data_IF_068345462477
#
_entry.id   IF_068345462477
#
_cell.length_a   1.000
_cell.length_b   1.000
_cell.length_c   1.000
_cell.angle_alpha   90.00
_cell.angle_beta   90.00
_cell.angle_gamma   90.00
#
_symmetry.space_group_name_H-M   'P 1'
#
loop_
_entity.id
_entity.type
_entity.pdbx_description
1 polymer ?
#
# COMPACT_ATOMS: atom_id res chain seq x y z
N UNK A 1 26.01 32.81 13.37
CA UNK A 1 26.13 31.50 12.31
C UNK A 1 25.16 30.88 11.97
N UNK A 2 24.73 30.64 11.13
CA UNK A 2 23.11 29.80 10.07
C UNK A 2 23.93 28.99 9.58
N UNK A 3 23.09 27.65 10.14
CA UNK A 3 23.54 26.43 9.23
C UNK A 3 22.60 25.51 8.72
N UNK A 4 21.91 25.46 8.02
CA UNK A 4 20.93 24.99 7.10
C UNK A 4 21.42 23.08 7.57
N UNK A 5 20.10 22.60 8.11
CA UNK A 5 20.43 21.21 8.21
C UNK A 5 19.20 20.44 6.75
N UNK A 6 19.76 19.37 6.38
CA UNK A 6 18.96 18.89 5.31
C UNK A 6 19.27 17.44 5.55
N UNK A 7 18.44 16.79 5.34
CA UNK A 7 18.24 15.09 5.30
C UNK A 7 18.61 14.41 4.13
N UNK A 8 19.17 15.59 3.00
CA UNK A 8 19.44 14.42 1.82
C UNK A 8 21.10 13.78 1.92
N UNK A 9 21.69 14.36 2.86
CA UNK A 9 23.15 13.75 3.00
C UNK A 9 22.85 12.48 3.43
N UNK A 10 22.08 12.18 4.74
CA UNK A 10 21.13 10.87 5.38
C UNK A 10 20.66 9.66 4.28
N UNK A 11 19.88 10.12 3.30
CA UNK A 11 19.23 9.95 2.32
C UNK A 11 20.35 9.16 1.90
N UNK A 12 21.20 10.07 1.15
CA UNK A 12 22.04 9.89 0.50
C UNK A 12 22.99 8.59 0.76
N UNK A 13 23.08 8.45 2.07
CA UNK A 13 24.14 7.05 2.71
C UNK A 13 23.46 5.86 2.64
N UNK A 14 22.19 6.26 2.78
CA UNK A 14 21.09 4.94 2.75
C UNK A 14 20.70 4.59 1.33
N UNK A 15 20.76 5.01 0.26
CA UNK A 15 20.55 5.14 -1.29
C UNK A 15 21.32 4.76 -1.75
N UNK A 16 23.21 5.19 -1.27
CA UNK A 16 24.25 4.44 -2.35
C UNK A 16 24.42 3.16 -2.42
N UNK A 17 24.21 2.35 -1.24
CA UNK A 17 24.02 0.82 -2.01
C UNK A 17 22.81 0.59 -3.32
N UNK A 18 21.98 0.91 -3.25
CA UNK A 18 21.38 0.56 -4.55
C UNK A 18 21.59 1.61 -5.58
N UNK A 19 21.68 2.64 -5.29
CA UNK A 19 22.37 3.03 -6.56
C UNK A 19 23.63 2.66 -7.42
N UNK A 20 24.18 1.79 -6.73
CA UNK A 20 25.68 0.97 -6.95
C UNK A 20 24.62 -0.38 -7.93
N UNK A 21 23.46 -0.59 -6.79
CA UNK A 21 23.39 -1.84 -7.60
C UNK A 21 22.77 -1.53 -8.88
N UNK A 22 22.28 -0.39 -8.77
CA UNK A 22 21.72 0.42 -10.32
C UNK A 22 22.80 0.27 -11.52
N UNK A 23 24.09 0.08 -11.39
CA UNK A 23 25.69 0.34 -12.01
C UNK A 23 25.90 1.66 -12.47
N UNK A 24 24.81 2.26 -11.95
CA UNK A 24 25.08 3.95 -11.97
C UNK A 24 26.65 4.20 -11.71
N UNK A 25 26.77 5.69 -11.88
CA UNK A 25 28.48 6.47 -11.16
C UNK A 25 27.82 6.79 -10.47
N UNK A 26 28.95 6.24 -9.41
CA UNK A 26 28.98 6.71 -8.00
C UNK A 26 28.69 8.31 -7.94
N UNK A 27 27.55 8.68 -7.32
CA UNK A 27 27.24 10.54 -6.88
C UNK A 27 25.93 10.58 -7.75
N UNK A 28 26.31 10.55 -9.47
CA UNK A 28 24.65 11.01 -10.40
C UNK A 28 23.68 9.51 -9.92
N UNK A 29 23.91 8.39 -9.53
CA UNK A 29 22.91 7.48 -9.09
C UNK A 29 22.28 7.95 -7.43
N UNK A 30 23.02 7.88 -6.69
CA UNK A 30 22.47 8.35 -5.47
C UNK A 30 21.85 9.88 -6.00
N UNK A 31 22.05 10.55 -6.24
CA UNK A 31 21.18 11.83 -6.66
C UNK A 31 20.09 11.72 -6.76
N UNK A 32 19.91 11.52 -8.26
CA UNK A 32 18.66 10.53 -8.82
C UNK A 32 18.02 9.90 -7.75
N UNK A 33 18.21 8.89 -7.15
CA UNK A 33 18.06 8.34 -6.52
C UNK A 33 17.18 9.02 -4.94
N UNK A 34 17.97 10.41 -4.34
CA UNK A 34 17.75 10.60 -3.57
C UNK A 34 16.31 12.01 -3.68
N UNK A 35 16.45 12.59 -5.38
CA UNK A 35 15.51 13.29 -5.61
C UNK A 35 14.27 12.38 -6.30
N UNK A 36 14.49 11.67 -6.74
CA UNK A 36 13.02 10.81 -6.65
C UNK A 36 12.66 10.51 -5.44
N UNK A 37 13.08 10.20 -4.29
CA UNK A 37 12.69 9.93 -3.26
C UNK A 37 12.06 11.75 -2.64
N UNK A 38 12.57 12.33 -2.81
CA UNK A 38 11.81 13.78 -2.20
C UNK A 38 11.21 14.15 -2.80
N UNK A 39 10.90 13.93 -4.12
CA UNK A 39 9.88 14.07 -5.04
C UNK A 39 8.68 13.44 -4.68
N UNK A 40 8.52 12.28 -4.56
CA UNK A 40 7.29 11.95 -3.97
C UNK A 40 7.25 11.62 -2.94
N UNK A 41 7.86 12.04 -1.77
CA UNK A 41 7.27 12.47 -0.78
C UNK A 41 6.30 13.52 -0.70
N UNK A 42 6.29 14.13 -1.49
CA UNK A 42 5.67 15.52 -1.55
C UNK A 42 4.89 16.32 -2.77
N UNK A 43 4.85 15.15 -3.51
CA UNK A 43 4.07 15.13 -4.78
C UNK A 43 2.77 15.66 -4.31
N UNK A 44 2.71 16.52 -5.22
CA UNK A 44 0.71 17.38 -5.42
C UNK A 44 0.86 18.20 -6.45
N UNK A 45 -0.53 17.65 -7.19
CA UNK A 45 -0.82 18.52 -8.67
C UNK A 45 -1.91 19.24 -8.07
N UNK A 46 -2.64 21.07 -7.95
CA UNK A 46 -3.41 20.96 -7.91
C UNK A 46 -4.21 21.28 -6.50
N UNK A 47 -3.23 20.95 -5.46
CA UNK A 47 -3.21 21.09 -3.87
C UNK A 47 -4.02 19.60 -3.72
N UNK A 48 -4.36 18.84 -4.33
CA UNK A 48 -4.05 16.91 -4.51
C UNK A 48 -3.05 16.13 -4.33
N UNK A 49 -3.05 15.70 -3.53
CA UNK A 49 -1.94 14.48 -3.12
C UNK A 49 -1.30 13.57 -4.36
N UNK A 50 -0.80 13.23 -5.11
CA UNK A 50 -0.03 12.34 -5.58
C UNK A 50 0.69 11.21 -4.99
N UNK A 51 0.20 10.02 -4.98
CA UNK A 51 1.06 8.79 -4.97
C UNK A 51 1.61 7.87 -5.85
N UNK A 52 2.72 8.12 -6.72
CA UNK A 52 3.21 7.47 -7.74
C UNK A 52 3.57 6.32 -7.51
N UNK A 53 4.12 5.07 -8.61
CA UNK A 53 4.97 4.21 -8.05
C UNK A 53 6.18 4.81 -9.40
N UNK A 54 7.25 4.86 -8.92
CA UNK A 54 8.43 5.26 -9.71
C UNK A 54 9.00 4.24 -9.60
N UNK A 55 9.31 3.60 -11.15
CA UNK A 55 10.64 2.53 -11.36
C UNK A 55 11.79 3.28 -12.17
N UNK A 56 13.15 3.12 -11.30
CA UNK A 56 14.24 3.21 -11.91
C UNK A 56 15.13 2.42 -12.28
N UNK A 57 15.50 2.12 -13.69
CA UNK A 57 16.51 1.13 -14.27
C UNK A 57 17.27 1.60 -15.19
N UNK A 58 17.83 0.64 -15.89
CA UNK A 58 18.91 0.90 -17.45
C UNK A 58 18.06 0.34 -18.83
N UNK A 59 17.39 -0.67 -18.52
CA UNK A 59 16.28 -1.18 -19.78
C UNK A 59 15.47 -1.54 -19.57
N UNK A 60 14.50 -0.47 -20.55
CA UNK A 60 13.19 -0.42 -20.34
C UNK A 60 12.35 -2.57 -20.37
N UNK A 61 13.52 -2.92 -21.34
CA UNK A 61 12.65 -4.44 -21.59
C UNK A 61 12.70 -5.41 -20.44
N UNK A 62 13.79 -4.95 -19.56
CA UNK A 62 13.64 -5.75 -18.56
C UNK A 62 13.72 -5.57 -17.10
N UNK A 63 13.38 -4.35 -17.12
CA UNK A 63 12.44 -3.12 -16.18
C UNK A 63 11.07 -3.83 -16.20
N UNK A 64 10.46 -3.77 -17.22
CA UNK A 64 9.25 -3.97 -17.89
C UNK A 64 9.09 -5.70 -17.11
N UNK A 65 9.70 -6.02 -17.33
CA UNK A 65 9.77 -7.89 -17.84
C UNK A 65 9.95 -7.93 -15.91
N UNK A 66 10.56 -7.43 -14.96
CA UNK A 66 10.80 -7.65 -13.98
C UNK A 66 9.56 -7.61 -12.98
N UNK A 67 8.59 -6.29 -13.62
CA UNK A 67 7.80 -6.12 -13.22
C UNK A 67 6.38 -6.21 -13.78
N UNK A 68 6.19 -7.22 -14.33
CA UNK A 68 5.13 -7.49 -15.30
C UNK A 68 4.57 -5.98 -15.76
N UNK A 69 5.05 -5.43 -16.20
CA UNK A 69 4.62 -4.02 -16.95
C UNK A 69 4.21 -4.14 -18.45
N UNK A 70 3.45 -3.30 -19.05
CA UNK A 70 3.23 -3.41 -20.16
C UNK A 70 2.99 -1.87 -20.68
N UNK A 71 3.16 -1.89 -22.27
CA UNK A 71 2.30 -0.50 -22.96
C UNK A 71 3.10 0.71 -22.77
N UNK A 72 4.18 0.57 -22.51
CA UNK A 72 5.02 1.97 -22.24
C UNK A 72 5.01 2.71 -23.06
N UNK A 73 4.78 3.78 -22.38
CA UNK A 73 4.73 5.19 -23.13
C UNK A 73 6.15 6.10 -22.70
N UNK A 74 6.66 6.60 -23.75
CA UNK A 74 8.27 7.29 -23.33
C UNK A 74 7.73 8.56 -23.79
N UNK A 75 7.75 9.71 -22.98
CA UNK A 75 7.58 11.11 -22.98
C UNK A 75 8.56 11.89 -23.33
N UNK A 76 10.02 11.58 -22.98
CA UNK A 76 10.89 12.08 -23.32
C UNK A 76 11.85 12.18 -22.44
N UNK A 77 13.16 12.88 -23.05
CA UNK A 77 14.58 12.63 -22.51
C UNK A 77 15.68 13.92 -22.50
N UNK A 78 16.40 13.69 -21.75
CA UNK A 78 17.26 14.66 -21.50
C UNK A 78 18.47 14.14 -21.00
N UNK A 79 19.87 15.10 -20.52
CA UNK A 79 20.95 14.80 -20.08
C UNK A 79 20.75 14.91 -18.10
N UNK A 80 21.21 13.63 -17.57
CA UNK A 80 21.03 13.32 -15.88
C UNK A 80 21.26 14.13 -15.60
N UNK A 81 20.11 14.97 -14.93
CA UNK A 81 20.19 15.75 -14.23
C UNK A 81 19.03 16.34 -12.78
N UNK A 82 19.30 16.63 -11.79
CA UNK A 82 18.41 16.43 -10.61
C UNK A 82 16.98 17.52 -11.43
N UNK A 83 17.38 18.47 -12.38
CA UNK A 83 16.45 19.37 -13.04
C UNK A 83 15.67 18.41 -14.37
N UNK A 84 15.89 17.53 -14.89
CA UNK A 84 15.65 16.75 -15.63
C UNK A 84 15.21 15.46 -14.70
N UNK A 85 15.20 14.89 -13.54
CA UNK A 85 14.76 14.34 -12.70
C UNK A 85 12.68 14.65 -12.01
N UNK A 86 13.25 15.95 -11.74
CA UNK A 86 11.89 16.80 -11.70
C UNK A 86 11.04 16.64 -12.72
N UNK A 87 11.54 17.15 -13.69
CA UNK A 87 10.23 16.93 -15.23
C UNK A 87 9.88 16.47 -15.21
N UNK A 88 10.72 15.02 -14.82
CA UNK A 88 10.15 13.54 -15.48
C UNK A 88 9.20 13.32 -14.69
N UNK A 89 9.43 13.33 -13.60
CA UNK A 89 8.45 12.99 -11.90
C UNK A 89 7.47 14.34 -12.57
N UNK A 90 7.18 15.50 -13.05
CA UNK A 90 6.11 16.26 -12.83
C UNK A 90 5.27 15.98 -14.08
N UNK A 91 6.23 15.78 -15.71
CA UNK A 91 5.02 15.16 -16.35
C UNK A 91 4.71 13.94 -16.42
N UNK A 92 5.00 13.20 -15.58
CA UNK A 92 4.69 11.49 -15.70
C UNK A 92 3.42 11.63 -14.37
N UNK A 93 3.51 11.77 -13.31
CA UNK A 93 2.84 12.08 -11.73
C UNK A 93 1.10 11.93 -12.61
N UNK A 94 1.08 12.96 -13.10
CA UNK A 94 -0.62 12.98 -13.08
C UNK A 94 -0.76 11.97 -13.62
N UNK A 95 -0.24 11.31 -14.96
CA UNK A 95 -0.57 10.54 -15.38
C UNK A 95 -0.53 8.80 -14.60
N UNK A 96 0.07 9.05 -13.82
CA UNK A 96 0.52 7.60 -13.23
C UNK A 96 -0.60 7.59 -11.74
N UNK A 97 -1.66 8.70 -11.74
CA UNK A 97 -2.83 8.18 -10.93
C UNK A 97 -3.28 6.84 -10.69
N UNK A 98 -3.87 7.07 -9.42
CA UNK A 98 -4.27 5.27 -9.55
C UNK A 98 -3.73 3.79 -9.51
N UNK A 99 -1.98 4.23 -9.84
CA UNK A 99 -1.45 2.91 -9.36
C UNK A 99 -1.59 2.34 -10.60
N UNK A 100 -2.90 2.27 -11.64
CA UNK A 100 -2.52 1.40 -13.16
C UNK A 100 -1.33 2.06 -14.15
N UNK A 101 -0.94 3.04 -13.90
CA UNK A 101 0.25 3.29 -14.61
C UNK A 101 1.26 3.81 -13.44
N UNK A 102 2.56 3.50 -13.95
CA UNK A 102 3.70 3.69 -13.07
C UNK A 102 4.42 4.42 -14.02
N UNK A 103 5.69 5.20 -13.42
CA UNK A 103 6.37 6.07 -13.68
C UNK A 103 7.85 4.83 -14.39
N UNK A 104 8.13 5.46 -15.40
CA UNK A 104 9.52 4.58 -15.85
C UNK A 104 11.07 6.01 -16.18
N UNK A 105 12.10 5.67 -15.19
CA UNK A 105 12.87 6.23 -15.38
C UNK A 105 14.24 5.60 -15.99
N UNK A 106 14.91 5.40 -16.94
CA UNK A 106 16.01 4.81 -17.51
C UNK A 106 16.71 5.50 -17.80
N UNK A 107 17.72 5.32 -17.16
CA UNK A 107 19.41 6.37 -16.79
C UNK A 107 19.99 5.36 -17.67
N UNK A 108 20.93 6.20 -18.23
CA UNK A 108 21.98 5.27 -18.99
C UNK A 108 22.76 6.23 -20.13
N UNK A 109 24.24 5.81 -20.26
CA UNK A 109 25.11 7.13 -20.77
C UNK A 109 24.78 8.46 -20.67
N UNK A 110 24.81 8.76 -19.31
CA UNK A 110 24.31 10.00 -19.23
C UNK A 110 23.48 11.15 -19.38
N UNK A 111 22.51 10.08 -19.97
CA UNK A 111 21.25 10.45 -20.73
C UNK A 111 19.62 10.24 -19.54
N UNK A 112 18.71 10.20 -19.34
CA UNK A 112 17.76 10.36 -18.87
C UNK A 112 16.54 9.77 -19.77
N UNK A 113 15.84 9.02 -19.84
CA UNK A 113 14.93 8.65 -20.57
C UNK A 113 13.99 8.57 -19.42
N UNK A 114 12.25 8.83 -20.16
CA UNK A 114 11.38 8.84 -18.39
C UNK A 114 10.08 8.83 -19.70
N UNK A 115 8.69 8.06 -19.18
CA UNK A 115 7.08 8.09 -19.45
C UNK A 115 7.06 7.02 -18.50
N UNK A 116 5.57 6.72 -18.86
CA UNK A 116 4.74 5.46 -18.21
C UNK A 116 4.99 4.58 -18.63
N UNK A 117 4.17 3.24 -17.99
CA UNK A 117 3.93 2.13 -18.05
C UNK A 117 2.69 1.73 -17.38
N UNK A 118 1.99 0.47 -18.22
CA UNK A 118 0.89 -0.20 -17.67
C UNK A 118 1.64 -1.13 -16.53
N UNK A 119 1.21 -1.39 -15.48
CA UNK A 119 1.44 -2.03 -14.22
C UNK A 119 0.40 -3.42 -14.24
N UNK A 120 1.07 -4.19 -13.86
CA UNK A 120 0.29 -5.48 -13.60
C UNK A 120 -1.27 -5.37 -13.31
N UNK A 121 -2.38 -5.73 -14.15
CA UNK A 121 -3.78 -5.56 -14.30
C UNK A 121 -4.23 -6.57 -13.70
N UNK A 122 -3.57 -8.23 -13.46
CA UNK A 122 -4.60 -8.55 -12.44
C UNK A 122 -4.67 -8.56 -10.70
N UNK A 123 -6.04 -8.58 -10.65
CA UNK A 123 -6.41 -8.46 -9.29
C UNK A 123 -6.13 -9.39 -8.40
N UNK A 124 -5.70 -10.48 -8.64
CA UNK A 124 -5.22 -11.64 -7.72
C UNK A 124 -3.31 -12.13 -8.07
N UNK A 125 -2.86 -10.96 -8.58
CA UNK A 125 -1.35 -11.01 -8.61
C UNK A 125 -0.69 -10.15 -7.85
N UNK A 126 0.27 -9.96 -6.73
CA UNK A 126 0.83 -8.84 -5.98
C UNK A 126 1.02 -7.91 -7.18
N UNK A 127 1.18 -6.60 -6.42
CA UNK A 127 1.34 -5.55 -7.63
C UNK A 127 2.86 -5.52 -8.03
N UNK A 128 3.17 -4.65 -9.44
CA UNK A 128 4.39 -4.74 -10.05
C UNK A 128 5.60 -4.05 -8.49
N UNK A 129 4.88 -3.03 -7.96
CA UNK A 129 6.40 -2.80 -6.48
C UNK A 129 6.13 -3.86 -5.88
N UNK A 130 5.47 -4.79 -5.23
CA UNK A 130 5.28 -5.99 -4.55
C UNK A 130 6.50 -7.11 -4.95
N UNK A 131 5.98 -7.24 -6.51
CA UNK A 131 7.17 -7.94 -7.47
C UNK A 131 8.07 -7.79 -6.77
N UNK A 132 9.21 -6.35 -6.53
CA UNK A 132 10.60 -6.33 -6.46
C UNK A 132 10.84 -7.08 -5.20
N UNK A 133 10.19 -7.35 -4.50
CA UNK A 133 10.48 -7.98 -2.98
C UNK A 133 10.91 -9.74 -3.52
N UNK A 134 10.43 -10.07 -4.36
CA UNK A 134 10.23 -11.38 -4.61
C UNK A 134 11.57 -11.72 -5.75
N UNK A 135 12.27 -10.49 -6.36
CA UNK A 135 13.46 -10.22 -7.32
C UNK A 135 14.78 -11.20 -6.33
N UNK A 136 15.52 -12.02 -7.10
CA UNK A 136 16.78 -12.77 -6.89
C UNK A 136 17.73 -11.37 -6.83
N UNK A 137 18.77 -11.49 -6.00
CA UNK A 137 19.96 -10.72 -6.24
C UNK A 137 20.85 -10.97 -7.57
N UNK A 138 20.42 -11.49 -8.60
CA UNK A 138 21.08 -11.42 -9.67
C UNK A 138 19.88 -10.97 -11.05
N UNK A 139 18.68 -10.27 -9.67
CA UNK A 139 17.90 -9.63 -11.94
C UNK A 139 18.62 -8.16 -12.14
N UNK A 140 18.00 -7.58 -13.27
CA UNK A 140 18.19 -6.65 -13.75
C UNK A 140 18.07 -5.63 -12.46
N UNK A 141 19.15 -4.60 -13.02
CA UNK A 141 19.68 -3.55 -11.60
C UNK A 141 18.16 -2.61 -11.42
N UNK A 142 17.05 -2.45 -10.92
CA UNK A 142 16.06 -1.92 -11.11
C UNK A 142 15.80 -1.31 -9.34
N UNK A 143 14.91 -0.11 -9.45
CA UNK A 143 14.65 0.43 -7.86
C UNK A 143 13.25 0.86 -8.32
N UNK A 144 12.25 0.41 -7.46
CA UNK A 144 11.33 1.08 -7.14
C UNK A 144 10.89 2.47 -6.02
N UNK A 145 9.97 3.00 -6.68
CA UNK A 145 9.85 4.12 -5.53
C UNK A 145 8.22 4.24 -5.30
N UNK A 146 7.97 4.47 -4.10
CA UNK A 146 6.26 4.62 -3.93
C UNK A 146 5.97 5.19 -2.18
N UNK A 147 5.15 6.62 -2.45
CA UNK A 147 4.45 6.68 -1.11
C UNK A 147 3.58 5.84 -0.72
N UNK A 148 3.84 5.81 0.80
CA UNK A 148 3.19 4.65 1.57
C UNK A 148 2.42 5.17 2.53
N UNK A 149 1.99 6.19 2.17
CA UNK A 149 1.14 7.64 3.14
C UNK A 149 2.07 9.11 2.78
N UNK A 150 0.94 9.89 3.57
CA UNK A 150 1.77 11.12 3.15
C UNK A 150 2.89 11.38 4.01
N UNK A 151 3.72 10.96 4.77
CA UNK A 151 4.95 11.27 5.01
C UNK A 151 5.84 9.78 4.95
N UNK A 152 5.70 8.65 3.75
CA UNK A 152 6.26 7.47 4.36
C UNK A 152 6.62 7.31 3.12
N UNK A 153 8.00 6.89 2.55
CA UNK A 153 8.32 6.59 1.12
C UNK A 153 9.09 5.37 1.22
N UNK A 154 8.30 3.90 0.45
CA UNK A 154 9.04 2.75 0.13
C UNK A 154 9.93 2.96 -0.83
N UNK A 155 10.94 2.30 -0.41
CA UNK A 155 12.24 2.20 -1.67
C UNK A 155 12.45 0.32 -1.87
N UNK A 156 12.68 0.04 -2.96
CA UNK A 156 12.47 -1.64 -3.50
C UNK A 156 13.78 -1.71 -4.06
N UNK A 157 14.15 -3.30 -4.12
CA UNK A 157 14.77 -3.25 -5.55
C UNK A 157 15.56 -5.02 -5.25
N UNK A 158 16.17 -5.71 -6.28
CA UNK A 158 16.29 -6.83 -6.19
C UNK A 158 17.24 -7.22 -4.70
N UNK A 159 16.89 -8.43 -4.81
CA UNK A 159 17.88 -9.02 -3.51
C UNK A 159 17.13 -8.73 -1.87
N UNK A 160 16.12 -8.66 -1.86
CA UNK A 160 15.56 -7.94 -0.96
C UNK A 160 15.57 -6.76 0.07
N UNK A 161 16.00 -6.08 -0.87
CA UNK A 161 16.12 -4.43 -0.73
C UNK A 161 14.74 -3.64 -0.34
N UNK A 162 14.76 -3.50 0.80
CA UNK A 162 13.65 -2.82 1.34
C UNK A 162 13.90 -1.57 2.37
N UNK A 163 13.78 -0.50 2.12
CA UNK A 163 13.80 0.90 2.68
C UNK A 163 13.08 1.71 2.71
N UNK A 164 12.36 1.98 3.77
CA UNK A 164 11.62 3.02 4.86
C UNK A 164 12.08 4.19 4.80
N UNK A 165 11.75 5.68 4.45
CA UNK A 165 11.49 6.86 4.86
C UNK A 165 10.58 7.56 5.44
N UNK A 166 10.70 7.64 6.44
CA UNK A 166 9.31 8.73 7.12
C UNK A 166 9.78 10.14 7.37
N UNK A 167 9.08 11.41 6.64
CA UNK A 167 9.42 12.37 6.55
C UNK A 167 8.97 13.00 8.04
N UNK A 168 8.05 12.19 8.91
CA UNK A 168 7.02 13.22 9.52
C UNK A 168 7.67 13.61 10.62
N UNK A 169 8.79 13.53 11.16
CA UNK A 169 9.89 14.04 12.14
C UNK A 169 8.96 13.87 13.81
N UNK A 170 7.80 13.06 13.74
CA UNK A 170 7.10 12.26 14.87
C UNK A 170 7.65 10.68 14.68
N UNK A 171 8.78 10.52 15.57
CA UNK A 171 9.25 9.34 15.83
C UNK A 171 7.75 8.15 16.45
N UNK A 172 7.00 7.83 15.62
CA UNK A 172 6.06 6.61 15.86
C UNK A 172 6.57 5.55 16.19
N UNK A 173 7.66 5.56 16.32
CA UNK A 173 8.73 3.95 16.61
C UNK A 173 7.84 3.32 17.28
N UNK A 174 6.78 3.57 17.71
CA UNK A 174 6.10 2.25 18.29
C UNK A 174 4.80 1.89 17.28
N UNK A 175 4.27 3.05 17.02
CA UNK A 175 3.32 1.96 15.99
C UNK A 175 4.23 1.42 14.77
N UNK A 176 4.05 0.08 14.79
CA UNK A 176 4.53 -0.95 13.96
C UNK A 176 4.89 -0.78 12.46
N UNK A 177 5.77 -1.24 11.80
CA UNK A 177 6.01 -0.93 10.38
C UNK A 177 4.73 -1.12 9.78
N UNK A 178 4.56 0.03 8.87
CA UNK A 178 2.75 -0.21 8.04
C UNK A 178 2.35 -1.78 6.67
N UNK A 179 4.19 -2.16 6.88
CA UNK A 179 3.85 -3.70 6.10
C UNK A 179 3.39 -4.59 7.21
N UNK A 180 4.01 -4.30 8.07
CA UNK A 180 3.38 -5.44 9.54
C UNK A 180 1.97 -5.09 9.85
N UNK A 181 1.22 -3.76 9.94
CA UNK A 181 0.09 -3.89 10.02
C UNK A 181 -0.47 -4.26 8.60
N UNK A 182 0.15 -4.53 7.61
CA UNK A 182 -0.79 -4.86 5.95
C UNK A 182 -0.60 -6.22 6.07
N UNK A 183 0.32 -7.04 6.49
CA UNK A 183 0.43 -8.26 6.83
C UNK A 183 -0.65 -8.83 7.69
N UNK A 184 -0.48 -7.98 9.38
CA UNK A 184 -2.14 -8.52 10.28
C UNK A 184 -2.92 -8.39 9.87
N UNK A 185 -3.03 -7.17 8.58
CA UNK A 185 -4.49 -7.48 8.05
C UNK A 185 -4.89 -8.08 7.35
N UNK A 186 -4.09 -9.16 6.42
CA UNK A 186 -4.32 -9.76 4.79
C UNK A 186 -4.41 -11.01 5.50
N UNK A 187 -3.53 -11.25 6.69
CA UNK A 187 -3.55 -13.09 7.59
C UNK A 187 -4.53 -13.16 8.14
N UNK A 188 -5.27 -11.92 9.12
CA UNK A 188 -6.71 -11.98 9.41
C UNK A 188 -7.48 -12.51 8.69
N UNK A 189 -7.88 -11.40 7.42
CA UNK A 189 -8.87 -11.29 6.06
C UNK A 189 -8.89 -12.80 5.79
N UNK A 190 -8.22 -13.53 5.33
CA UNK A 190 -7.72 -14.46 4.79
C UNK A 190 -7.69 -15.90 4.72
N UNK A 191 -7.56 -15.73 6.90
CA UNK A 191 -7.41 -16.98 7.62
C UNK A 191 -8.17 -18.19 7.52
N UNK A 192 -8.96 -17.90 6.77
CA UNK A 192 -10.53 -18.89 6.86
C UNK A 192 -10.79 -19.41 5.62
N UNK A 193 -9.90 -18.83 3.93
CA UNK A 193 -9.89 -19.39 3.00
C UNK A 193 -9.35 -20.31 2.73
N UNK A 194 -9.86 -21.28 1.93
CA UNK A 194 -9.33 -22.49 1.40
C UNK A 194 -8.23 -22.75 1.02
N UNK A 195 -7.14 -23.43 0.94
CA UNK A 195 -6.18 -23.41 -0.13
C UNK A 195 -6.24 -24.40 -1.01
N UNK A 196 -6.42 -24.03 -2.79
CA UNK A 196 -5.06 -23.37 -3.29
C UNK A 196 -5.29 -21.81 -3.21
N UNK A 197 -6.65 -21.50 -2.94
CA UNK A 197 -6.60 -19.65 -3.35
C UNK A 197 -6.10 -18.81 -2.29
N UNK A 198 -5.59 -19.16 -0.88
CA UNK A 198 -5.67 -17.85 -0.06
C UNK A 198 -4.58 -17.65 -0.48
N UNK A 199 -3.21 -17.59 -1.00
CA UNK A 199 -2.63 -16.80 -2.01
C UNK A 199 -2.60 -15.70 -2.76
N UNK A 200 -3.71 -16.13 -3.61
CA UNK A 200 -4.01 -15.25 -4.38
C UNK A 200 -4.74 -14.40 -3.74
N UNK A 201 -5.71 -14.62 -2.91
CA UNK A 201 -6.95 -13.77 -2.00
C UNK A 201 -5.87 -12.69 -1.04
N UNK A 202 -4.56 -13.48 -0.42
CA UNK A 202 -3.55 -12.62 0.10
C UNK A 202 -3.30 -11.32 -0.92
N UNK A 203 -2.67 -11.84 -1.60
CA UNK A 203 -2.38 -10.72 -2.65
C UNK A 203 -3.28 -9.53 -3.23
N UNK A 204 -5.01 -9.77 -3.27
CA UNK A 204 -5.76 -9.26 -3.51
C UNK A 204 -5.91 -8.16 -2.31
N UNK A 205 -6.23 -8.38 -1.38
CA UNK A 205 -6.47 -8.25 -0.28
C UNK A 205 -5.17 -6.96 0.16
N UNK A 206 -3.91 -7.76 0.19
CA UNK A 206 -2.33 -6.54 0.12
C UNK A 206 -2.68 -5.25 -0.07
N UNK A 207 -2.96 -5.67 -2.05
CA UNK A 207 -3.21 -4.40 -2.72
C UNK A 207 -4.19 -3.73 -2.43
N UNK A 208 -5.65 -4.09 -1.43
CA UNK A 208 -6.46 -3.25 -1.19
C UNK A 208 -5.84 -2.69 -0.10
N UNK A 209 -5.44 -3.23 1.25
CA UNK A 209 -4.66 -2.99 2.45
C UNK A 209 -3.05 -1.99 2.24
N UNK A 210 -2.65 -1.90 0.89
CA UNK A 210 -1.62 -0.85 0.50
C UNK A 210 -2.76 0.07 0.02
N UNK A 211 -3.28 0.79 -0.22
CA UNK A 211 -4.25 1.57 -0.74
C UNK A 211 -5.24 2.39 0.38
N UNK A 212 -5.50 1.59 1.36
CA UNK A 212 -5.80 1.84 2.44
C UNK A 212 -5.28 2.85 3.36
N UNK A 213 -4.01 1.89 3.69
CA UNK A 213 -2.75 2.66 4.67
C UNK A 213 -2.40 3.63 3.86
N UNK A 214 -2.13 3.72 2.36
CA UNK A 214 -1.55 5.13 1.71
C UNK A 214 -2.44 5.96 1.83
N UNK A 215 -3.54 5.95 1.48
CA UNK A 215 -4.98 6.62 1.43
C UNK A 215 -4.93 7.41 2.45
N UNK A 216 -5.17 9.27 1.90
CA UNK A 216 -5.60 10.18 3.05
C UNK A 216 -6.59 10.17 3.94
N UNK A 217 -7.39 8.95 3.66
CA UNK A 217 -8.47 8.55 4.36
C UNK A 217 -8.46 7.72 5.87
N UNK A 218 -8.63 8.43 6.82
CA UNK A 218 -8.80 7.23 7.87
C UNK A 218 -9.66 6.07 8.03
N UNK A 219 -9.28 5.10 8.71
CA UNK A 219 -10.26 3.98 8.18
C UNK A 219 -9.98 3.19 9.65
N UNK A 220 -10.69 2.04 9.52
CA UNK A 220 -11.51 1.60 10.90
C UNK A 220 -11.93 0.24 10.54
N UNK A 221 -11.27 -1.09 10.79
CA UNK A 221 -11.76 -2.36 10.32
C UNK A 221 -11.70 -3.16 10.68
N UNK A 222 -13.01 -3.92 11.13
CA UNK A 222 -12.88 -5.18 12.49
C UNK A 222 -13.18 -6.92 10.84
N UNK A 223 -12.02 -7.66 11.60
CA UNK A 223 -12.04 -8.97 11.02
C UNK A 223 -13.09 -9.42 11.98
N UNK A 224 -14.08 -10.42 11.64
CA UNK A 224 -14.89 -11.10 12.76
C UNK A 224 -14.36 -12.57 11.81
N UNK A 225 -14.24 -13.40 13.32
CA UNK A 225 -14.18 -14.95 13.45
C UNK A 225 -15.35 -15.07 11.94
N UNK A 226 -14.87 -16.23 10.98
CA UNK A 226 -15.99 -16.93 10.14
C UNK A 226 -16.85 -18.00 10.76
N UNK A 227 -16.94 -17.61 12.06
CA UNK A 227 -18.50 -18.69 12.67
C UNK A 227 -18.86 -17.32 13.55
N UNK A 228 -18.22 -16.20 13.85
CA UNK A 228 -18.79 -15.86 14.41
C UNK A 228 -19.97 -14.50 14.24
N UNK A 229 -21.35 -14.65 15.01
CA UNK A 229 -22.08 -13.43 14.65
C UNK A 229 -21.81 -12.09 14.43
N UNK A 230 -22.57 -11.29 14.01
CA UNK A 230 -22.22 -9.55 13.66
C UNK A 230 -22.49 -9.25 15.62
N UNK A 231 -21.26 -8.86 15.99
CA UNK A 231 -21.53 -8.29 17.73
C UNK A 231 -22.66 -7.64 17.66
N UNK A 232 -23.30 -7.80 18.65
CA UNK A 232 -24.40 -6.53 19.53
C UNK A 232 -23.54 -4.97 19.18
N UNK A 233 -22.39 -5.07 19.67
CA UNK A 233 -22.24 -3.68 19.98
C UNK A 233 -22.12 -3.11 18.42
N UNK A 234 -21.70 -3.71 17.56
CA UNK A 234 -21.92 -2.92 15.85
C UNK A 234 -23.06 -2.99 14.96
N UNK A 235 -24.62 -2.97 15.83
CA UNK A 235 -25.56 -2.91 15.52
C UNK A 235 -26.26 -1.67 14.63
N UNK A 236 -25.35 -0.41 14.30
CA UNK A 236 -25.75 0.58 13.66
C UNK A 236 -25.42 1.17 12.75
N UNK A 237 -24.91 0.04 11.90
CA UNK A 237 -24.12 0.08 10.61
C UNK A 237 -25.03 -0.38 9.62
N UNK A 238 -24.66 -0.60 8.42
CA UNK A 238 -24.92 -0.81 7.34
C UNK A 238 -24.77 -2.18 6.97
N UNK A 239 -25.52 -2.97 7.50
CA UNK A 239 -25.22 -4.55 6.58
C UNK A 239 -25.48 -4.94 5.35
N UNK A 240 -25.07 -5.48 4.84
CA UNK A 240 -25.73 -6.17 3.74
C UNK A 240 -26.16 -7.31 3.56
N UNK A 241 -27.90 -7.16 3.14
CA UNK A 241 -28.65 -8.43 3.23
C UNK A 241 -27.80 -9.78 2.35
N UNK A 242 -26.80 -9.58 1.54
CA UNK A 242 -25.99 -10.83 1.08
C UNK A 242 -24.59 -10.03 1.20
N UNK A 243 -23.46 -11.05 1.90
CA UNK A 243 -22.45 -10.68 2.08
C UNK A 243 -21.57 -10.46 0.81
N UNK A 244 -20.86 -9.79 0.19
CA UNK A 244 -20.23 -9.00 -0.71
C UNK A 244 -18.93 -10.02 -0.73
N UNK A 245 -19.11 -11.49 -1.52
CA UNK A 245 -17.80 -12.59 -1.48
C UNK A 245 -16.93 -12.65 -2.83
N UNK A 246 -15.92 -12.11 -2.24
CA UNK A 246 -15.03 -11.73 -3.14
C UNK A 246 -13.95 -12.99 -3.50
N UNK A 247 -13.91 -13.82 -2.79
CA UNK A 247 -13.37 -15.15 -2.66
C UNK A 247 -14.03 -15.87 -3.27
N UNK A 248 -15.08 -15.97 -3.55
CA UNK A 248 -16.20 -16.65 -4.60
C UNK A 248 -15.97 -16.03 -5.73
N UNK A 249 -15.92 -14.65 -6.15
CA UNK A 249 -15.41 -14.22 -7.82
C UNK A 249 -13.81 -14.21 -8.15
N UNK A 250 -13.10 -14.54 -7.23
CA UNK A 250 -11.79 -14.84 -7.81
C UNK A 250 -11.73 -16.21 -7.72
N UNK A 251 -12.81 -17.00 -7.07
CA UNK A 251 -12.84 -19.00 -7.27
C UNK A 251 -12.91 -19.07 -9.17
N UNK A 252 -14.40 -18.14 -9.31
CA UNK A 252 -14.49 -18.45 -10.50
C UNK A 252 -13.76 -18.15 -11.89
N UNK A 253 -12.72 -16.59 -11.74
CA UNK A 253 -11.95 -16.07 -12.38
C UNK A 253 -10.81 -16.87 -12.11
N UNK A 254 -10.00 -18.04 -11.10
CA UNK A 254 -9.07 -18.63 -11.34
C UNK A 254 -9.33 -20.09 -12.26
N UNK A 255 -10.60 -20.51 -12.34
CA UNK A 255 -11.27 -21.75 -13.11
C UNK A 255 -11.27 -21.22 -14.29
N UNK A 256 -12.02 -20.15 -14.87
CA UNK A 256 -12.45 -20.05 -16.42
C UNK A 256 -11.68 -18.79 -16.95
N UNK A 257 -10.70 -17.86 -15.90
CA UNK A 257 -10.27 -17.13 -17.05
C UNK A 257 -11.06 -16.13 -17.53
N UNK A 258 -12.34 -15.81 -17.06
CA UNK A 258 -13.49 -14.98 -18.01
C UNK A 258 -13.28 -13.55 -17.94
N UNK A 259 -12.99 -12.89 -18.55
CA UNK A 259 -12.85 -11.16 -19.01
C UNK A 259 -14.00 -10.73 -17.92
N UNK A 260 -15.60 -11.10 -17.94
CA UNK A 260 -16.21 -10.54 -16.81
C UNK A 260 -15.96 -10.60 -15.32
N UNK A 261 -15.57 -11.84 -15.01
CA UNK A 261 -14.96 -12.19 -13.64
C UNK A 261 -13.76 -11.49 -13.22
N UNK A 262 -12.89 -11.15 -14.28
CA UNK A 262 -11.65 -9.84 -14.06
C UNK A 262 -12.27 -8.62 -13.96
N UNK A 263 -12.95 -8.51 -14.49
CA UNK A 263 -14.02 -6.68 -14.74
C UNK A 263 -14.68 -6.91 -13.09
N UNK A 264 -15.53 -7.47 -13.28
CA UNK A 264 -15.62 -7.92 -11.49
C UNK A 264 -14.85 -7.94 -10.21
N UNK A 265 -13.66 -8.72 -10.22
CA UNK A 265 -13.07 -8.12 -9.51
C UNK A 265 -12.50 -6.82 -8.89
N UNK A 266 -12.10 -6.07 -10.43
CA UNK A 266 -11.40 -4.70 -10.04
C UNK A 266 -12.94 -3.95 -9.70
N UNK A 267 -13.70 -3.88 -10.43
CA UNK A 267 -15.10 -3.50 -9.55
C UNK A 267 -14.95 -3.35 -8.35
N UNK A 268 -15.62 -4.32 -8.29
CA UNK A 268 -15.55 -5.02 -6.28
C UNK A 268 -14.46 -4.39 -5.62
N UNK A 269 -13.20 -4.74 -6.20
CA UNK A 269 -12.04 -3.82 -5.25
C UNK A 269 -12.15 -2.55 -5.14
N UNK A 270 -12.21 -1.91 -6.12
CA UNK A 270 -13.14 -0.10 -6.14
C UNK A 270 -13.62 -0.17 -5.42
N UNK A 271 -14.94 -0.85 -5.20
CA UNK A 271 -15.81 -0.80 -4.15
C UNK A 271 -15.39 -0.96 -2.51
N UNK A 272 -14.64 -1.98 -2.54
CA UNK A 272 -14.14 -2.00 -0.95
C UNK A 272 -13.45 -0.82 -0.65
N UNK A 273 -12.59 -0.86 -0.99
CA UNK A 273 -11.93 0.94 -1.07
C UNK A 273 -12.58 1.57 -0.92
N UNK A 274 -13.57 2.33 -1.31
CA UNK A 274 -14.79 3.55 -1.21
C UNK A 274 -15.26 2.93 -0.06
N UNK A 275 -15.31 1.66 0.54
CA UNK A 275 -16.40 1.69 2.15
C UNK A 275 -15.87 1.26 2.54
N UNK A 276 -14.33 1.29 2.85
CA UNK A 276 -13.16 1.28 3.59
C UNK A 276 -13.14 2.26 3.80
N UNK A 277 -12.49 3.68 3.38
CA UNK A 277 -12.60 4.93 3.08
C UNK A 277 -13.79 5.73 3.78
N UNK A 278 -14.77 4.78 4.06
CA UNK A 278 -16.19 5.97 4.66
C UNK A 278 -15.92 6.03 5.99
N UNK A 279 -16.65 6.85 7.02
CA UNK A 279 -16.72 7.06 7.88
C UNK A 279 -17.29 6.12 9.05
N UNK A 280 -17.31 5.29 10.02
CA UNK A 280 -17.39 4.47 10.89
C UNK A 280 -16.23 2.48 10.43
N UNK A 281 -17.15 1.72 10.70
CA UNK A 281 -16.34 0.53 10.48
C UNK A 281 -17.04 -0.05 9.70
N UNK A 282 -15.79 -0.80 8.74
CA UNK A 282 -16.05 -1.72 7.87
C UNK A 282 -15.98 -3.27 8.39
N UNK A 283 -16.86 -3.85 7.92
CA UNK A 283 -16.56 -5.63 9.01
C UNK A 283 -16.13 -6.58 7.47
N UNK A 284 -15.40 -7.34 7.98
CA UNK A 284 -15.37 -8.38 6.93
C UNK A 284 -15.63 -9.39 7.82
N UNK A 285 -15.80 -11.24 7.50
CA UNK A 285 -15.02 -12.18 7.73
C UNK A 285 -13.70 -12.68 7.58
N UNK A 286 -13.18 -13.65 8.29
CA UNK A 286 -11.61 -14.06 7.70
C UNK A 286 -11.76 -15.09 6.52
N UNK A 287 -12.74 -15.16 6.14
CA UNK A 287 -12.60 -15.56 4.39
C UNK A 287 -12.89 -14.32 3.92
N UNK A 288 -12.95 -13.39 3.74
CA UNK A 288 -12.50 -12.60 2.82
C UNK A 288 -13.92 -11.86 2.41
N UNK A 289 -15.36 -11.85 3.06
CA UNK A 289 -16.29 -11.61 2.56
C UNK A 289 -16.65 -10.20 3.70
N UNK A 290 -17.11 -9.48 3.05
CA UNK A 290 -17.50 -7.99 3.05
C UNK A 290 -18.83 -8.17 3.62
N UNK A 291 -19.24 -7.91 5.40
CA UNK A 291 -20.35 -8.13 5.76
C UNK A 291 -21.24 -6.58 5.71
N UNK A 292 -20.40 -5.92 6.25
CA UNK A 292 -21.37 -4.06 6.48
C UNK A 292 -20.21 -3.14 6.50
N UNK A 293 -20.48 -2.10 6.47
CA UNK A 293 -19.86 -0.97 6.71
C UNK A 293 -20.38 0.31 7.15
N UNK A 294 -19.74 1.20 7.48
CA UNK A 294 -20.67 2.36 8.08
C UNK A 294 -21.46 1.83 9.94
N UNK A 295 -20.28 1.30 10.24
CA UNK A 295 -21.60 0.89 11.31
C UNK A 295 -20.36 1.20 12.97
N UNK A 296 -21.48 1.59 13.32
CA UNK A 296 -20.54 2.11 14.61
C UNK A 296 -20.48 1.82 16.16
N UNK A 297 -20.12 1.79 17.12
CA UNK A 297 -20.19 1.60 18.70
C UNK A 297 -20.97 2.18 18.99
N UNK A 298 -21.88 1.24 19.75
CA UNK A 298 -22.71 1.56 20.69
C UNK A 298 -22.29 2.55 22.10
N UNK A 299 -23.20 3.70 21.74
CA UNK A 299 -22.24 4.34 23.32
C UNK A 299 -22.23 4.03 24.81
N UNK A 300 -23.41 2.82 24.93
CA UNK A 300 -23.18 2.34 26.32
C UNK A 300 -22.00 1.45 26.51
N UNK A 301 -21.27 1.36 25.26
CA UNK A 301 -20.05 0.26 25.31
C UNK A 301 -18.87 1.62 25.33
N UNK A 302 -18.84 2.68 24.70
CA UNK A 302 -18.08 3.81 25.36
C UNK A 302 -17.71 4.37 26.36
N UNK A 303 -18.93 4.48 27.53
CA UNK A 303 -19.22 5.13 28.29
C UNK A 303 -18.58 3.81 29.88
N UNK A 304 -18.14 2.81 29.41
CA UNK A 304 -17.30 1.84 30.73
C UNK A 304 -15.91 2.72 31.29
N UNK A 305 -15.79 2.73 32.58
CA UNK A 305 -14.26 3.51 32.95
C UNK A 305 -13.26 2.56 32.43
N UNK A 306 -13.13 2.23 31.53
CA UNK A 306 -11.86 1.31 31.07
C UNK A 306 -11.07 2.05 30.60
N UNK A 307 -9.97 2.90 31.07
CA UNK A 307 -8.97 3.73 31.21
C UNK A 307 -8.94 4.50 29.89
N UNK A 308 -8.63 6.05 30.51
CA UNK A 308 -8.63 6.97 29.90
C UNK A 308 -8.00 7.26 28.71
N UNK A 309 -8.50 6.66 27.36
CA UNK A 309 -7.83 6.50 26.03
C UNK A 309 -7.94 8.10 25.43
N UNK A 310 -6.84 8.31 25.80
CA UNK A 310 -6.56 9.67 25.31
C UNK A 310 -6.34 9.40 23.08
N UNK A 311 -7.20 10.15 22.72
CA UNK A 311 -7.18 9.78 21.69
C UNK A 311 -8.42 10.09 20.51
N UNK A 312 -8.78 10.71 19.47
CA UNK A 312 -9.90 11.27 18.77
C UNK A 312 -10.66 10.13 18.28
N UNK A 313 -12.16 9.80 18.21
CA UNK A 313 -13.49 9.19 18.27
C UNK A 313 -13.03 7.56 17.83
N UNK A 314 -12.37 7.83 16.47
CA UNK A 314 -11.43 6.53 15.51
C UNK A 314 -10.78 5.78 16.81
N UNK A 315 -9.88 6.26 17.33
CA UNK A 315 -9.07 5.90 18.04
C UNK A 315 -9.61 5.08 19.31
N UNK A 316 -10.69 5.84 19.59
CA UNK A 316 -11.14 5.21 21.11
C UNK A 316 -12.21 3.74 20.63
N UNK A 317 -12.95 4.26 19.41
CA UNK A 317 -13.33 2.91 18.79
C UNK A 317 -12.58 1.68 18.59
N UNK A 318 -11.36 1.77 18.00
CA UNK A 318 -10.11 1.50 17.92
C UNK A 318 -10.08 0.04 19.13
N UNK A 319 -9.92 0.91 20.50
CA UNK A 319 -9.43 -0.01 21.27
C UNK A 319 -10.09 -0.63 22.18
N UNK A 320 -11.54 -0.28 21.79
CA UNK A 320 -12.69 -1.19 22.16
C UNK A 320 -12.75 -2.48 21.27
N UNK A 321 -12.83 -2.24 19.85
CA UNK A 321 -12.45 -3.30 19.03
C UNK A 321 -11.32 -4.54 19.13
N UNK A 322 -10.14 -3.83 20.14
CA UNK A 322 -9.08 -4.48 20.15
C UNK A 322 -9.22 -5.29 21.45
N UNK A 323 -10.18 -4.96 22.16
CA UNK A 323 -10.84 -5.47 23.84
C UNK A 323 -11.34 -7.18 23.21
N UNK A 324 -11.69 -6.98 22.10
CA UNK A 324 -12.36 -8.16 21.47
C UNK A 324 -12.03 -9.08 20.53
N UNK A 325 -10.80 -8.67 20.12
CA UNK A 325 -9.88 -9.42 19.40
C UNK A 325 -9.32 -10.91 20.25
N UNK A 326 -9.96 -11.96 19.57
CA UNK A 326 -9.53 -13.31 20.40
C UNK A 326 -10.45 -13.54 20.75
N UNK A 327 -11.71 -12.92 20.85
CA UNK A 327 -13.41 -13.54 21.05
C UNK A 327 -13.78 -13.66 20.02
N UNK A 328 -14.56 -12.43 19.75
CA UNK A 328 -15.34 -12.30 18.78
C UNK A 328 -15.08 -11.65 16.77
N UNK A 329 -13.69 -10.83 17.40
CA UNK A 329 -12.95 -10.39 16.34
C UNK A 329 -11.74 -11.50 15.94
N UNK A 330 -11.34 -11.81 14.94
CA UNK A 330 -9.89 -12.41 14.19
C UNK A 330 -9.20 -11.00 14.49
N UNK A 331 -8.81 -10.01 13.78
CA UNK A 331 -8.63 -8.78 13.75
C UNK A 331 -8.95 -7.36 13.91
N UNK A 332 -8.49 -6.34 14.33
CA UNK A 332 -8.96 -4.90 14.45
C UNK A 332 -7.68 -4.14 13.49
N UNK A 333 -8.01 -3.30 12.74
CA UNK A 333 -7.08 -2.67 12.08
C UNK A 333 -7.60 -0.79 12.00
N UNK A 334 -6.80 0.20 12.51
CA UNK A 334 -6.88 1.25 12.41
C UNK A 334 -5.98 2.32 11.61
N UNK A 335 -6.28 3.32 10.92
CA UNK A 335 -5.39 4.29 10.46
C UNK A 335 -6.05 5.49 10.63
N UNK A 336 -5.01 6.44 10.85
CA UNK A 336 -5.40 7.59 10.79
C UNK A 336 -5.33 8.38 9.95
N UNK A 337 -5.88 9.63 10.03
CA UNK A 337 -5.74 10.94 9.03
C UNK A 337 -4.16 11.32 8.70
N UNK A 338 -3.40 10.99 9.93
CA UNK A 338 -1.98 11.49 9.96
C UNK A 338 -0.92 10.73 9.78
N UNK A 339 -1.68 9.29 9.39
CA UNK A 339 -0.76 8.50 9.07
C UNK A 339 -0.16 7.32 9.85
N UNK A 340 -0.93 7.67 11.09
CA UNK A 340 -0.20 6.28 12.32
C UNK A 340 -1.02 5.34 12.15
N UNK A 341 -1.22 4.10 11.55
CA UNK A 341 -1.59 2.71 11.62
C UNK A 341 -1.24 2.02 12.35
N UNK A 342 -2.15 0.69 13.33
CA UNK A 342 -2.15 -0.31 13.86
C UNK A 342 -3.07 -1.67 13.49
N UNK A 343 -2.05 -3.08 13.86
CA UNK A 343 -3.18 -3.65 13.77
C UNK A 343 -3.09 -5.01 14.31
N UNK A 344 -4.00 -5.27 15.41
CA UNK A 344 -3.95 -5.97 16.47
C UNK A 344 -5.09 -7.15 15.88
N UNK A 345 -4.39 -7.92 15.80
CA UNK A 345 -4.65 -9.88 15.65
C UNK A 345 -4.64 -10.67 16.35
N UNK A 346 -5.95 -11.84 16.48
CA UNK A 346 -5.95 -12.55 17.93
C UNK A 346 -4.26 -13.70 17.07
N UNK A 347 -3.93 -13.80 18.51
CA UNK A 347 -2.71 -14.59 18.64
C UNK A 347 -3.04 -16.10 17.34
N UNK A 348 -2.63 -16.66 16.21
CA UNK A 348 -2.66 -18.15 15.61
C UNK A 348 -2.96 -19.14 16.79
N UNK A 349 -4.18 -19.63 16.69
CA UNK A 349 -4.38 -21.23 17.90
C UNK A 349 -3.77 -21.77 16.78
N UNK A 350 -1.90 -22.79 17.49
CA UNK A 350 -1.70 -23.71 16.93
C UNK A 350 -2.51 -25.12 16.78
#
# INVERSE_FOLDING_TARGET
MESLLSFRPALADRLAPLARALGLEPGVGTEVLVEAVVQVSSFHEEGFPLAPVVFIGRGLEELLQAVHGTHPVLLGSGVVSLECVRLALRSCAPLAEGRQWAIVLLVGEGQLQFGVFCTDRSPLRVTSFEALRTLPADAPPLVGITSLGERVVGVRGPGGANLFFDFSGTAHLESGSPMRVLADFVEAVTRDVPEPLRPQLRAFYYRIGVEVVSGAHGALVAVLDARAQAPDFLSDGLWLAEPLDLTALALRYEAEHGERDALGLIAYGSLYRRMIGMDGITVFDSRGRLLGYNCFIRQQVIGQPARKVVGGARRRAFEVLCGEVGHSLAAALYRSRDGAAECRRAPSQS
#
